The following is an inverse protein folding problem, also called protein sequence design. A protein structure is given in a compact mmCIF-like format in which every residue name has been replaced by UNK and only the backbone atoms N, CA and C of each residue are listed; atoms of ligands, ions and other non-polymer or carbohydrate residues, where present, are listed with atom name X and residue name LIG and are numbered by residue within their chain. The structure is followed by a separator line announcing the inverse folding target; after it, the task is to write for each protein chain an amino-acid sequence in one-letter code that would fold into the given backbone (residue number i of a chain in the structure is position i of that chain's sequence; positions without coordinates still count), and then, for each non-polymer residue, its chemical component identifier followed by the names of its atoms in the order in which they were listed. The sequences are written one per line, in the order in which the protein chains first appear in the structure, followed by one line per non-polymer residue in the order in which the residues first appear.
data_IF_651154887993
#
_entry.id   IF_651154887993
#
_cell.length_a   1.000
_cell.length_b   1.000
_cell.length_c   1.000
_cell.angle_alpha   90.00
_cell.angle_beta   90.00
_cell.angle_gamma   90.00
#
_symmetry.space_group_name_H-M   'P 1'
#
loop_
_entity.id
_entity.type
_entity.pdbx_description
1 polymer ?
#
# COMPACT_ATOMS: atom_id res chain seq x y z
N UNK A 1 1.70 -15.75 14.31
CA UNK A 1 0.68 -15.39 13.41
C UNK A 1 1.23 -14.10 12.31
N UNK A 2 1.64 -12.99 12.91
CA UNK A 2 2.09 -11.64 12.10
C UNK A 2 2.76 -12.08 10.72
N UNK A 3 4.27 -13.17 11.09
CA UNK A 3 5.03 -13.67 10.33
C UNK A 3 4.13 -14.00 8.70
N UNK A 4 3.55 -14.83 9.24
CA UNK A 4 2.18 -15.57 8.18
C UNK A 4 1.74 -14.79 7.41
N UNK A 5 1.11 -13.46 8.09
CA UNK A 5 0.80 -12.83 7.06
C UNK A 5 1.05 -11.78 6.89
N UNK A 6 2.18 -11.72 7.01
CA UNK A 6 3.38 -11.16 5.97
C UNK A 6 3.89 -11.89 5.06
N UNK A 7 4.17 -12.75 5.18
CA UNK A 7 4.28 -13.93 4.10
C UNK A 7 2.94 -13.85 2.76
N UNK A 8 2.10 -14.07 3.21
CA UNK A 8 1.18 -14.17 2.24
C UNK A 8 0.56 -12.69 1.70
N UNK A 9 0.43 -11.47 2.61
CA UNK A 9 0.06 -10.02 2.01
C UNK A 9 1.41 -10.07 1.12
N UNK A 10 2.85 -10.32 1.17
CA UNK A 10 4.04 -10.17 0.38
C UNK A 10 3.76 -11.19 -0.92
N UNK A 11 3.07 -12.37 -1.16
CA UNK A 11 2.85 -13.12 -2.00
C UNK A 11 1.68 -12.62 -3.08
N UNK A 12 0.77 -12.81 -2.46
CA UNK A 12 -0.54 -11.70 -3.04
C UNK A 12 -0.37 -9.93 -3.69
N UNK A 13 0.71 -9.60 -2.82
CA UNK A 13 0.75 -8.10 -3.92
C UNK A 13 1.65 -8.54 -5.14
N UNK A 14 2.70 -9.69 -4.60
CA UNK A 14 3.66 -9.90 -5.78
C UNK A 14 2.67 -10.67 -7.07
N UNK A 15 1.89 -11.15 -7.00
CA UNK A 15 1.20 -12.03 -7.88
C UNK A 15 0.72 -10.65 -9.30
N UNK A 16 -0.61 -9.55 -8.34
CA UNK A 16 -0.81 -8.23 -8.75
C UNK A 16 -0.04 -7.88 -9.59
N UNK A 17 1.31 -7.29 -8.34
CA UNK A 17 2.42 -6.48 -9.57
C UNK A 17 3.29 -6.89 -10.91
N UNK A 18 3.32 -8.28 -10.06
CA UNK A 18 3.67 -8.93 -11.72
C UNK A 18 2.94 -8.56 -13.38
N UNK A 19 1.75 -9.11 -13.02
CA UNK A 19 0.57 -9.24 -14.28
C UNK A 19 0.42 -7.95 -14.57
N UNK A 20 0.84 -6.90 -13.97
CA UNK A 20 0.45 -5.40 -14.05
C UNK A 20 2.12 -5.02 -14.27
N UNK A 21 3.02 -5.03 -14.09
CA UNK A 21 4.26 -5.18 -14.98
C UNK A 21 4.79 -5.63 -16.16
N UNK A 22 4.24 -6.57 -16.15
CA UNK A 22 4.17 -7.56 -17.42
C UNK A 22 3.57 -7.16 -18.59
N UNK A 23 1.92 -6.77 -18.49
CA UNK A 23 0.87 -6.41 -19.09
C UNK A 23 1.55 -5.01 -19.97
N UNK A 24 2.23 -4.01 -19.16
CA UNK A 24 2.97 -2.91 -19.23
C UNK A 24 4.08 -2.98 -19.91
N UNK A 25 4.98 -4.24 -19.77
CA UNK A 25 5.89 -4.31 -20.58
C UNK A 25 5.85 -4.83 -22.03
N UNK A 26 4.65 -5.42 -21.87
CA UNK A 26 3.99 -6.20 -23.30
C UNK A 26 3.28 -5.03 -24.46
N UNK A 27 2.71 -4.41 -23.63
CA UNK A 27 2.11 -2.96 -24.55
C UNK A 27 3.47 -2.26 -25.11
N UNK A 28 4.46 -1.79 -24.90
CA UNK A 28 5.36 -1.33 -25.06
C UNK A 28 6.22 -1.87 -25.92
N UNK A 29 6.19 -3.58 -26.14
CA UNK A 29 6.97 -4.31 -27.28
C UNK A 29 8.00 -3.73 -27.46
N UNK A 30 9.18 -4.10 -26.30
CA UNK A 30 10.47 -3.85 -26.85
C UNK A 30 11.08 -4.28 -27.87
N UNK A 31 11.59 -4.30 -28.72
CA UNK A 31 12.79 -4.90 -29.83
C UNK A 31 14.28 -4.30 -30.25
N UNK A 32 14.14 -4.98 -30.69
CA UNK A 32 16.22 -4.66 -31.53
C UNK A 32 15.99 -4.00 -32.65
N UNK A 33 16.73 -2.89 -32.51
CA UNK A 33 16.69 -2.27 -33.52
C UNK A 33 18.09 -2.08 -34.24
N UNK A 34 17.98 -1.60 -36.03
CA UNK A 34 19.16 -2.54 -37.03
C UNK A 34 20.68 -1.72 -36.14
N UNK A 35 20.53 -1.24 -35.08
CA UNK A 35 22.04 -0.62 -35.28
C UNK A 35 22.42 -1.53 -33.43
N UNK A 36 21.58 -2.51 -33.14
CA UNK A 36 21.58 -3.30 -32.12
C UNK A 36 21.07 -2.73 -30.52
N UNK A 37 20.61 -1.74 -30.58
CA UNK A 37 19.99 -0.50 -29.63
C UNK A 37 18.32 -0.70 -29.09
N UNK A 38 18.03 -0.94 -28.45
CA UNK A 38 16.60 -1.18 -27.57
C UNK A 38 15.90 -0.17 -27.99
N UNK A 39 14.90 -0.19 -28.48
CA UNK A 39 13.65 0.71 -29.05
C UNK A 39 12.38 0.23 -28.73
N UNK A 40 11.30 1.19 -28.72
CA UNK A 40 9.69 0.60 -28.32
C UNK A 40 9.16 0.90 -29.24
N UNK A 41 8.01 -0.07 -29.53
CA UNK A 41 7.29 -0.07 -30.35
C UNK A 41 5.73 0.34 -30.08
N UNK A 42 5.52 -0.04 -28.93
CA UNK A 42 4.29 0.46 -28.59
C UNK A 42 4.60 1.34 -27.60
N UNK A 43 3.40 1.73 -26.75
CA UNK A 43 2.90 2.48 -25.35
C UNK A 43 2.44 1.90 -24.61
N UNK A 44 2.33 2.08 -23.56
CA UNK A 44 1.22 1.86 -22.42
C UNK A 44 1.09 2.88 -21.16
N UNK A 45 -0.31 3.26 -20.97
CA UNK A 45 -1.15 4.23 -19.94
C UNK A 45 0.07 4.23 -18.75
N UNK A 46 0.55 2.98 -18.18
CA UNK A 46 1.44 2.73 -17.09
C UNK A 46 2.59 2.98 -17.29
N UNK A 47 3.39 2.74 -18.01
CA UNK A 47 5.02 2.58 -18.45
C UNK A 47 5.28 3.92 -19.43
N UNK A 48 6.27 4.50 -18.94
CA UNK A 48 7.39 6.10 -19.23
C UNK A 48 8.39 5.17 -19.50
N UNK A 49 9.53 5.52 -20.84
CA UNK A 49 10.16 5.33 -21.05
C UNK A 49 11.44 6.29 -20.02
N UNK A 50 12.56 4.95 -19.61
CA UNK A 50 13.54 5.81 -18.86
C UNK A 50 14.86 6.82 -20.18
N UNK A 51 14.86 7.65 -20.12
CA UNK A 51 16.10 8.43 -20.58
C UNK A 51 17.17 8.71 -19.99
N UNK A 52 16.73 8.75 -18.60
CA UNK A 52 18.00 8.32 -17.96
C UNK A 52 18.18 7.69 -16.36
N UNK A 53 18.69 7.09 -15.63
CA UNK A 53 18.91 6.65 -14.24
C UNK A 53 20.24 6.95 -13.51
N UNK A 54 19.95 7.48 -12.48
CA UNK A 54 21.57 8.03 -12.02
C UNK A 54 21.06 7.59 -10.15
N UNK A 55 22.02 6.60 -9.93
CA UNK A 55 22.34 6.64 -8.00
C UNK A 55 23.06 7.97 -7.51
N UNK A 56 22.23 8.79 -7.33
CA UNK A 56 22.66 10.28 -6.51
C UNK A 56 23.44 10.29 -5.73
N UNK A 57 23.13 9.26 -4.30
CA UNK A 57 23.21 9.40 -2.98
C UNK A 57 23.07 8.20 -2.54
N UNK A 58 24.20 7.57 -2.10
CA UNK A 58 24.11 6.27 -0.90
C UNK A 58 24.38 6.41 0.33
N UNK A 59 23.74 6.47 1.48
CA UNK A 59 24.01 6.81 2.85
C UNK A 59 24.61 5.61 3.48
N UNK A 60 25.82 6.16 4.44
CA UNK A 60 26.37 5.08 4.70
C UNK A 60 25.37 3.90 6.11
N UNK A 61 25.71 2.71 6.13
CA UNK A 61 25.19 1.77 6.97
C UNK A 61 25.45 2.55 8.31
N UNK A 62 24.32 2.15 9.12
CA UNK A 62 23.65 2.27 10.66
C UNK A 62 24.80 1.04 11.27
N UNK A 63 25.26 1.74 12.52
CA UNK A 63 26.43 1.26 13.14
C UNK A 63 25.21 -0.37 13.43
N UNK A 64 26.36 -1.45 13.02
CA UNK A 64 25.83 -2.99 13.04
C UNK A 64 25.21 -3.37 12.23
N UNK A 65 24.74 -2.22 11.32
CA UNK A 65 23.98 -3.31 9.40
C UNK A 65 25.53 -2.65 8.61
N UNK A 66 25.00 -3.96 7.59
CA UNK A 66 26.33 -4.45 6.74
C UNK A 66 25.77 -3.02 5.01
N UNK A 67 24.87 -2.82 5.65
CA UNK A 67 23.62 -2.59 4.51
C UNK A 67 23.43 -1.25 4.30
N UNK A 68 23.28 -0.35 3.21
CA UNK A 68 23.00 1.44 3.09
C UNK A 68 22.10 1.47 4.04
N UNK A 69 21.53 2.73 4.66
CA UNK A 69 20.60 2.67 5.83
C UNK A 69 19.70 3.53 4.18
N UNK A 70 19.91 4.56 3.44
CA UNK A 70 19.37 4.93 2.19
C UNK A 70 19.79 5.07 1.21
N UNK A 71 19.30 4.91 -0.27
CA UNK A 71 19.40 5.13 -1.45
C UNK A 71 18.78 5.69 -2.32
N UNK A 72 19.41 7.18 -2.57
CA UNK A 72 18.41 8.04 -3.64
C UNK A 72 18.83 7.44 -5.01
N UNK A 73 18.06 7.45 -5.92
CA UNK A 73 17.95 7.75 -7.18
C UNK A 73 17.59 8.48 -8.27
N UNK A 74 18.10 9.12 -9.10
CA UNK A 74 17.24 10.02 -10.22
C UNK A 74 16.69 9.32 -11.83
N UNK A 75 15.64 9.43 -11.60
CA UNK A 75 14.90 8.79 -12.98
C UNK A 75 14.28 10.26 -13.97
N UNK A 76 14.79 10.51 -15.37
CA UNK A 76 14.42 11.20 -16.16
C UNK A 76 13.50 10.91 -17.29
N UNK A 77 12.54 10.53 -17.15
CA UNK A 77 11.39 10.41 -18.27
C UNK A 77 11.02 11.63 -19.40
N UNK A 78 10.62 11.64 -20.18
CA UNK A 78 9.98 12.16 -20.98
C UNK A 78 8.50 11.89 -21.61
N UNK A 79 7.42 12.67 -20.97
CA UNK A 79 5.84 12.66 -21.32
C UNK A 79 5.68 13.62 -22.63
N UNK A 80 6.94 13.31 -23.81
CA UNK A 80 6.67 13.95 -25.22
C UNK A 80 5.79 12.94 -25.79
N UNK A 81 5.94 11.62 -25.58
CA UNK A 81 5.31 10.51 -26.33
C UNK A 81 4.19 10.26 -26.48
N UNK A 82 3.67 10.76 -25.01
CA UNK A 82 2.20 10.51 -25.07
C UNK A 82 1.35 11.98 -25.56
N UNK A 83 1.08 11.24 -26.34
CA UNK A 83 -0.28 12.07 -27.02
C UNK A 83 -1.47 12.80 -26.56
N UNK A 84 -1.75 11.62 -25.61
CA UNK A 84 -2.83 12.01 -24.72
C UNK A 84 -2.51 13.02 -23.63
N UNK A 85 -3.53 13.66 -22.94
CA UNK A 85 -3.09 14.95 -22.32
C UNK A 85 -3.60 14.39 -20.94
N UNK A 86 -4.32 13.19 -20.73
CA UNK A 86 -4.88 12.78 -19.49
C UNK A 86 -3.95 11.54 -18.79
N UNK A 87 -2.87 10.74 -19.49
CA UNK A 87 -2.35 10.18 -19.76
C UNK A 87 -0.74 10.90 -18.96
N UNK A 88 -0.62 11.77 -19.58
CA UNK A 88 0.20 13.13 -18.77
C UNK A 88 -0.34 13.32 -17.51
N UNK A 89 -1.32 14.07 -17.35
CA UNK A 89 -2.00 14.74 -16.15
C UNK A 89 -1.84 13.71 -15.00
N UNK A 90 -1.93 12.23 -15.21
CA UNK A 90 -1.60 11.05 -14.62
C UNK A 90 -0.24 10.32 -13.80
N UNK A 91 0.93 11.15 -14.88
CA UNK A 91 1.76 11.21 -14.21
C UNK A 91 2.70 11.79 -13.70
N UNK A 92 1.64 13.15 -13.81
CA UNK A 92 1.73 14.56 -12.89
C UNK A 92 1.09 14.70 -11.77
N UNK A 93 0.03 13.51 -11.87
CA UNK A 93 -0.55 13.19 -10.05
C UNK A 93 -0.02 12.48 -9.04
N UNK A 94 1.46 11.57 -9.73
CA UNK A 94 2.00 10.53 -8.92
C UNK A 94 2.63 11.36 -7.64
N UNK A 95 2.26 11.17 -6.18
CA UNK A 95 2.84 11.66 -5.23
C UNK A 95 3.62 11.29 -4.61
N UNK A 96 4.26 11.80 -3.34
CA UNK A 96 5.16 11.22 -2.63
C UNK A 96 4.44 10.13 -2.40
N UNK A 97 5.47 9.13 -1.72
CA UNK A 97 5.32 7.89 -1.33
C UNK A 97 4.59 6.72 -2.31
N UNK A 98 3.95 6.95 -3.16
CA UNK A 98 3.59 6.68 -4.41
C UNK A 98 4.93 5.76 -4.94
N UNK A 99 4.73 4.31 -4.66
CA UNK A 99 5.46 3.24 -5.51
C UNK A 99 5.62 2.88 -6.92
N UNK A 100 6.92 2.92 -7.77
CA UNK A 100 7.20 2.67 -8.89
C UNK A 100 8.15 1.74 -9.03
N UNK A 101 7.83 1.18 -10.35
CA UNK A 101 8.70 -0.47 -10.69
C UNK A 101 9.71 0.22 -11.56
N UNK A 102 10.80 -0.33 -11.85
CA UNK A 102 11.85 0.10 -12.37
C UNK A 102 12.63 -1.10 -13.44
N UNK A 103 12.18 -1.16 -14.31
CA UNK A 103 12.09 -2.57 -15.64
C UNK A 103 12.85 -2.66 -16.39
N UNK A 104 13.95 -3.28 -16.35
CA UNK A 104 14.98 -3.81 -17.68
C UNK A 104 14.05 -4.82 -18.03
N UNK A 105 13.65 -4.82 -19.94
CA UNK A 105 13.02 -5.53 -20.39
C UNK A 105 14.09 -5.87 -21.38
N UNK A 106 13.93 -7.27 -21.97
CA UNK A 106 15.06 -7.82 -23.31
C UNK A 106 14.25 -8.00 -24.15
N UNK A 107 14.58 -7.45 -25.23
CA UNK A 107 13.92 -7.37 -26.63
C UNK A 107 13.43 -9.56 -26.97
N UNK A 108 12.62 -9.67 -27.31
CA UNK A 108 12.26 -11.03 -27.70
C UNK A 108 13.16 -11.66 -28.69
N UNK A 109 14.00 -12.49 -28.63
CA UNK A 109 14.73 -13.49 -29.51
C UNK A 109 14.35 -13.51 -31.11
N UNK A 110 14.36 -13.47 -32.27
CA UNK A 110 13.77 -12.95 -33.63
C UNK A 110 12.89 -14.29 -33.71
N UNK A 111 12.78 -15.64 -33.15
CA UNK A 111 11.99 -16.21 -33.56
C UNK A 111 10.77 -16.32 -32.84
N UNK A 112 10.15 -15.55 -33.06
CA UNK A 112 8.42 -15.62 -32.63
C UNK A 112 7.63 -14.20 -32.53
N UNK A 113 8.06 -13.33 -31.80
CA UNK A 113 7.45 -12.14 -31.48
C UNK A 113 7.08 -10.87 -32.50
N UNK A 114 6.15 -11.72 -33.59
CA UNK A 114 5.28 -10.67 -34.17
C UNK A 114 3.81 -10.40 -33.22
N UNK A 115 3.63 -9.48 -32.75
CA UNK A 115 2.64 -9.09 -32.05
C UNK A 115 0.96 -9.23 -32.56
N UNK A 116 0.88 -10.38 -32.17
CA UNK A 116 -0.30 -10.85 -33.14
C UNK A 116 -0.41 -12.37 -33.24
N UNK A 117 -0.36 -13.45 -32.16
CA UNK A 117 -0.46 -14.84 -32.75
C UNK A 117 -0.03 -15.49 -31.66
N UNK A 118 -1.45 -15.87 -30.77
CA UNK A 118 -1.28 -16.84 -29.66
C UNK A 118 -0.46 -18.49 -30.47
N UNK A 119 0.38 -18.74 -30.03
CA UNK A 119 1.11 -20.06 -29.56
C UNK A 119 1.16 -20.03 -27.96
N UNK A 120 0.74 -20.54 -27.74
CA UNK A 120 0.58 -21.15 -26.05
C UNK A 120 2.26 -21.40 -25.97
N UNK A 121 2.84 -20.25 -25.11
CA UNK A 121 3.75 -20.79 -24.22
C UNK A 121 3.01 -20.46 -23.06
N UNK A 122 3.42 -20.93 -22.00
CA UNK A 122 3.22 -20.48 -20.57
C UNK A 122 3.62 -19.06 -20.30
N UNK A 123 2.13 -18.24 -19.54
CA UNK A 123 2.44 -17.43 -19.64
C UNK A 123 3.98 -16.77 -18.44
N UNK A 124 4.35 -18.03 -17.65
CA UNK A 124 5.65 -17.17 -17.23
C UNK A 124 6.88 -17.89 -17.89
N UNK A 125 7.11 -18.48 -19.07
CA UNK A 125 8.05 -18.30 -19.75
C UNK A 125 8.28 -17.23 -20.27
N UNK A 126 6.96 -17.06 -21.04
CA UNK A 126 6.86 -15.43 -22.05
C UNK A 126 7.59 -14.09 -21.02
N UNK A 127 7.07 -14.18 -20.43
CA UNK A 127 7.47 -13.42 -18.93
C UNK A 127 8.91 -13.50 -18.56
N UNK A 128 9.52 -14.25 -17.87
CA UNK A 128 11.02 -14.76 -18.01
C UNK A 128 11.59 -14.06 -19.03
N UNK A 129 11.44 -14.39 -20.65
CA UNK A 129 12.22 -14.08 -21.62
C UNK A 129 12.01 -12.20 -22.22
N UNK A 130 10.93 -11.66 -21.56
CA UNK A 130 10.82 -10.12 -21.73
C UNK A 130 11.30 -9.60 -20.80
N UNK A 131 11.39 -9.41 -19.47
CA UNK A 131 11.52 -8.88 -18.26
C UNK A 131 12.89 -9.56 -17.84
N UNK A 132 13.83 -9.05 -17.63
CA UNK A 132 15.45 -9.39 -17.14
C UNK A 132 15.57 -8.90 -15.29
N UNK A 133 15.27 -7.86 -15.37
CA UNK A 133 15.12 -7.06 -13.52
C UNK A 133 13.56 -6.64 -13.78
N UNK A 134 13.08 -6.41 -12.42
CA UNK A 134 12.71 -5.25 -11.88
C UNK A 134 12.69 -5.03 -10.34
N UNK A 135 12.72 -3.80 -10.16
CA UNK A 135 13.25 -3.19 -8.38
C UNK A 135 12.16 -2.20 -8.68
N UNK A 136 11.65 -1.79 -7.30
CA UNK A 136 10.65 -1.24 -6.59
C UNK A 136 11.42 -0.05 -6.10
N UNK A 137 10.86 1.15 -6.26
CA UNK A 137 11.17 2.52 -5.96
C UNK A 137 10.52 3.39 -5.51
N UNK A 138 10.53 4.16 -4.39
CA UNK A 138 9.65 4.90 -3.68
C UNK A 138 9.44 6.24 -3.92
N UNK A 139 8.58 7.32 -4.56
CA UNK A 139 8.60 8.79 -4.98
C UNK A 139 9.04 9.60 -4.23
N UNK A 140 9.75 10.49 -4.04
CA UNK A 140 10.18 11.39 -2.98
C UNK A 140 9.91 12.74 -3.49
N UNK A 141 9.92 12.91 -4.65
CA UNK A 141 9.67 14.45 -5.54
C UNK A 141 9.77 14.38 -7.04
N UNK A 142 9.18 15.04 -7.62
CA UNK A 142 9.23 15.16 -9.01
C UNK A 142 8.99 16.62 -9.37
N UNK A 143 10.36 16.52 -10.32
CA UNK A 143 10.66 18.22 -10.94
C UNK A 143 10.41 18.28 -12.55
N UNK A 144 10.02 19.48 -12.59
CA UNK A 144 9.75 19.84 -14.34
C UNK A 144 10.47 20.25 -15.04
N UNK A 145 10.78 20.37 -16.47
CA UNK A 145 11.56 20.69 -17.21
C UNK A 145 12.82 21.52 -16.78
N UNK A 146 12.08 22.78 -16.24
CA UNK A 146 12.79 23.75 -15.35
C UNK A 146 13.35 23.70 -13.85
N UNK A 147 13.46 22.27 -13.56
CA UNK A 147 13.80 21.88 -12.01
C UNK A 147 13.32 22.13 -11.00
N UNK A 148 11.95 22.76 -11.24
CA UNK A 148 10.59 23.01 -10.26
C UNK A 148 10.12 21.97 -9.74
N UNK A 149 10.08 21.51 -8.49
CA UNK A 149 8.90 20.59 -8.09
C UNK A 149 7.77 21.06 -8.49
N UNK A 150 6.74 20.03 -8.52
CA UNK A 150 5.69 19.97 -8.90
C UNK A 150 4.54 20.04 -7.54
N UNK A 151 3.33 21.14 -8.12
CA UNK A 151 2.97 22.06 -7.11
C UNK A 151 2.44 20.99 -5.49
N UNK A 152 2.39 19.65 -5.47
CA UNK A 152 1.83 18.90 -5.11
C UNK A 152 2.93 18.68 -4.30
N UNK A 153 4.49 18.57 -4.50
CA UNK A 153 5.12 18.15 -3.68
C UNK A 153 6.09 19.79 -3.05
N UNK A 154 5.66 20.62 -3.66
CA UNK A 154 6.00 22.10 -2.77
C UNK A 154 5.34 22.42 -1.89
N UNK A 155 6.02 22.87 -0.52
CA UNK A 155 5.27 23.40 0.60
C UNK A 155 4.98 24.56 0.51
N UNK A 156 5.32 25.20 -0.40
CA UNK A 156 4.97 26.82 -0.91
C UNK A 156 3.67 27.32 -2.22
N UNK A 157 2.92 28.14 -1.44
CA UNK A 157 2.40 28.93 -2.07
C UNK A 157 0.60 28.85 -3.00
N UNK A 158 -0.30 29.18 -3.29
CA UNK A 158 -0.93 30.62 -3.85
C UNK A 158 -0.64 30.63 -5.26
N UNK A 159 -1.41 29.83 -6.13
CA UNK A 159 -1.62 29.51 -7.77
C UNK A 159 -0.77 28.56 -7.85
N UNK A 160 -1.37 26.84 -7.95
CA UNK A 160 -0.53 25.83 -8.65
C UNK A 160 -0.40 26.38 -10.72
N UNK A 161 1.41 26.48 -10.70
CA UNK A 161 1.16 26.31 -11.95
C UNK A 161 1.22 25.24 -12.30
N UNK A 162 0.96 25.12 -14.04
CA UNK A 162 1.23 23.74 -14.86
C UNK A 162 2.30 23.62 -14.75
N UNK A 163 2.78 22.40 -14.63
CA UNK A 163 4.27 21.67 -15.33
C UNK A 163 4.87 22.16 -16.60
N UNK A 164 6.31 22.93 -16.46
CA UNK A 164 6.88 23.45 -17.79
C UNK A 164 7.47 22.05 -18.61
N UNK A 165 7.41 22.30 -19.84
CA UNK A 165 8.01 21.27 -20.49
C UNK A 165 7.41 19.85 -20.55
N UNK A 166 7.55 18.93 -21.07
CA UNK A 166 7.30 17.19 -21.55
C UNK A 166 8.36 16.35 -20.36
N UNK A 167 9.22 16.52 -20.00
CA UNK A 167 10.55 16.27 -19.35
C UNK A 167 9.98 16.30 -17.76
N UNK A 168 10.01 15.06 -16.96
CA UNK A 168 10.02 15.29 -15.28
C UNK A 168 11.32 14.10 -15.32
N UNK A 169 11.55 14.86 -13.86
CA UNK A 169 12.68 14.20 -13.19
C UNK A 169 12.34 13.91 -12.24
N UNK A 170 11.89 12.22 -11.86
CA UNK A 170 11.61 11.63 -10.27
C UNK A 170 13.10 11.07 -9.49
N UNK A 171 12.78 11.70 -8.41
CA UNK A 171 14.18 11.50 -7.53
C UNK A 171 13.03 10.25 -6.58
N UNK A 172 13.89 9.54 -6.31
CA UNK A 172 13.48 8.49 -6.03
C UNK A 172 14.40 7.73 -4.61
N UNK A 173 13.66 6.98 -4.20
CA UNK A 173 14.50 5.99 -2.74
C UNK A 173 14.29 4.25 -3.24
N UNK A 174 15.22 4.23 -2.98
CA UNK A 174 15.64 2.87 -3.64
C UNK A 174 15.38 1.81 -2.15
N UNK A 175 15.24 0.46 -2.62
CA UNK A 175 15.33 -0.24 -1.36
C UNK A 175 16.93 -0.69 -1.07
N UNK A 176 17.59 0.01 0.14
CA UNK A 176 18.70 -0.31 0.68
C UNK A 176 19.28 -1.53 0.61
N UNK A 177 18.65 -2.72 0.89
CA UNK A 177 19.00 -4.31 1.21
C UNK A 177 18.76 -4.62 -0.44
N UNK A 178 18.01 -4.52 -0.96
CA UNK A 178 17.98 -4.66 -2.41
C UNK A 178 18.80 -4.63 -3.31
N UNK A 179 19.81 -2.87 -3.14
CA UNK A 179 20.48 -2.14 -3.83
C UNK A 179 22.14 -2.83 -2.96
N UNK A 180 22.42 -3.32 -1.48
CA UNK A 180 23.03 -3.66 -1.25
C UNK A 180 23.86 -5.44 -1.70
N UNK A 181 22.80 -6.26 -1.99
CA UNK A 181 22.69 -7.54 -2.69
C UNK A 181 22.96 -7.38 -4.30
N UNK A 182 22.50 -6.16 -4.78
CA UNK A 182 22.75 -6.09 -6.48
C UNK A 182 23.99 -5.56 -6.62
N UNK A 183 24.56 -4.59 -5.71
CA UNK A 183 26.22 -4.67 -5.83
C UNK A 183 26.97 -5.35 -5.02
N UNK A 184 27.14 -6.90 -4.69
CA UNK A 184 27.43 -7.59 -4.16
C UNK A 184 27.48 -8.76 -5.31
N UNK A 185 26.61 -8.66 -6.08
CA UNK A 185 26.17 -10.12 -6.99
C UNK A 185 26.81 -9.59 -8.62
N UNK A 186 27.21 -8.36 -8.71
CA UNK A 186 27.91 -8.07 -10.39
C UNK A 186 29.45 -7.34 -9.74
N UNK A 187 30.41 -7.95 -10.61
CA UNK A 187 31.83 -7.32 -10.85
C UNK A 187 31.34 -5.92 -11.46
N UNK A 188 30.44 -5.45 -12.76
CA UNK A 188 30.29 -4.57 -13.24
C UNK A 188 28.64 -3.46 -12.67
N UNK A 189 29.58 -2.99 -11.56
CA UNK A 189 28.09 -2.10 -10.91
C UNK A 189 27.37 -1.08 -12.15
N UNK A 190 27.86 -0.44 -13.16
CA UNK A 190 27.00 0.00 -14.30
C UNK A 190 26.16 -0.78 -15.36
N UNK A 191 26.34 -2.19 -15.07
CA UNK A 191 25.03 -3.03 -15.75
C UNK A 191 23.89 -3.29 -14.61
N UNK A 192 24.09 -3.16 -13.80
CA UNK A 192 23.11 -3.52 -12.40
C UNK A 192 21.87 -2.27 -12.09
N UNK A 193 22.68 -1.40 -12.64
CA UNK A 193 21.87 -0.04 -12.63
C UNK A 193 21.03 0.12 -14.03
N UNK A 194 21.15 -0.46 -15.17
CA UNK A 194 20.22 -0.33 -16.46
C UNK A 194 19.23 -0.44 -16.31
N UNK A 195 17.94 0.70 -16.16
CA UNK A 195 16.19 0.34 -16.40
C UNK A 195 15.98 0.88 -17.59
N UNK A 196 14.86 0.59 -18.35
CA UNK A 196 14.65 0.81 -19.50
C UNK A 196 13.29 1.09 -19.86
N UNK A 197 12.29 0.90 -18.87
CA UNK A 197 11.23 1.48 -18.33
C UNK A 197 10.83 1.70 -16.73
N UNK A 198 9.68 3.11 -16.80
CA UNK A 198 9.22 2.91 -15.30
C UNK A 198 7.93 2.48 -15.67
N UNK A 199 7.25 1.99 -14.25
CA UNK A 199 5.82 1.36 -14.52
C UNK A 199 5.44 1.81 -12.82
N UNK A 200 4.32 2.46 -13.36
CA UNK A 200 3.13 2.82 -12.14
C UNK A 200 2.48 1.80 -11.98
N UNK A 201 2.05 1.88 -10.70
CA UNK A 201 0.78 1.09 -9.98
C UNK A 201 -0.70 1.27 -10.46
N UNK A 202 -1.58 0.91 -10.76
CA UNK A 202 -3.17 1.41 -10.06
C UNK A 202 -3.26 2.28 -9.08
N UNK A 203 -4.00 3.11 -8.50
CA UNK A 203 -3.97 3.85 -7.28
C UNK A 203 -4.62 2.61 -6.12
N UNK A 204 -5.29 1.76 -6.69
CA UNK A 204 -5.69 0.73 -5.25
C UNK A 204 -4.56 -0.22 -4.98
N UNK A 205 -3.86 -0.21 -6.12
CA UNK A 205 -2.59 -1.50 -5.54
C UNK A 205 -1.29 -0.67 -5.05
N UNK A 206 -1.36 0.46 -5.03
CA UNK A 206 -0.22 1.24 -4.26
C UNK A 206 0.36 1.25 -2.92
N UNK A 207 -0.80 0.63 -1.96
CA UNK A 207 -0.41 1.14 -0.64
C UNK A 207 -0.06 -0.42 0.04
N UNK A 208 0.48 -1.26 -0.97
CA UNK A 208 1.30 -3.17 -0.60
C UNK A 208 2.03 -2.63 0.30
N UNK A 209 3.00 -1.47 0.04
CA UNK A 209 4.50 -1.28 0.81
C UNK A 209 4.46 -0.67 2.27
N UNK A 210 3.28 0.13 2.31
CA UNK A 210 2.76 0.46 3.71
C UNK A 210 2.43 -0.22 4.58
N UNK A 211 1.43 -1.10 4.03
CA UNK A 211 0.58 -2.43 4.68
C UNK A 211 1.39 -3.04 4.93
N UNK A 212 2.82 -3.61 4.39
CA UNK A 212 3.88 -4.71 4.74
C UNK A 212 4.96 -3.79 6.12
N UNK A 213 5.34 -2.69 5.43
CA UNK A 213 6.07 -1.92 6.74
C UNK A 213 5.42 -1.96 7.78
N UNK A 214 4.02 -1.43 8.50
CA UNK A 214 2.99 -1.82 9.12
C UNK A 214 3.09 -3.18 10.12
N UNK A 215 3.30 -3.94 9.28
CA UNK A 215 2.87 -5.48 9.66
C UNK A 215 4.14 -5.55 10.18
N UNK A 216 5.60 -5.06 9.60
CA UNK A 216 7.05 -5.52 9.80
C UNK A 216 6.91 -4.37 11.28
N UNK A 217 6.73 -3.97 11.43
CA UNK A 217 6.99 -2.84 12.55
C UNK A 217 6.38 -3.43 13.64
N UNK A 218 4.97 -4.10 13.63
CA UNK A 218 4.22 -4.93 14.75
C UNK A 218 5.20 -6.15 15.40
N UNK A 219 5.66 -6.44 14.00
CA UNK A 219 6.31 -7.90 14.32
C UNK A 219 7.87 -7.47 14.79
N UNK A 220 8.55 -5.94 14.93
CA UNK A 220 9.36 -5.86 15.31
C UNK A 220 9.25 -5.14 17.20
N UNK A 221 8.11 -4.51 17.06
CA UNK A 221 7.58 -4.02 18.33
C UNK A 221 7.15 -4.97 19.28
N UNK A 222 7.78 -5.01 20.67
CA UNK A 222 7.09 -5.75 21.86
C UNK A 222 5.71 -4.99 22.55
N UNK A 223 4.76 -5.35 21.66
CA UNK A 223 3.35 -4.83 21.66
C UNK A 223 2.46 -6.49 22.50
N UNK A 224 2.30 -5.90 23.53
CA UNK A 224 1.28 -6.90 23.98
C UNK A 224 -0.01 -6.46 23.63
N UNK A 225 -0.79 -7.96 23.14
CA UNK A 225 -1.95 -7.95 23.31
C UNK A 225 -2.69 -7.83 24.09
N UNK A 226 -3.77 -7.12 24.94
CA UNK A 226 -4.56 -7.14 25.76
C UNK A 226 -4.69 -8.65 26.26
N UNK A 227 -4.14 -9.26 27.66
CA UNK A 227 -4.16 -10.81 27.88
C UNK A 227 -5.66 -11.26 27.54
N UNK A 228 -6.86 -10.56 27.69
CA UNK A 228 -8.36 -11.46 27.77
C UNK A 228 -8.07 -11.90 25.84
N UNK A 229 -7.56 -10.79 25.24
CA UNK A 229 -7.69 -11.03 23.89
C UNK A 229 -6.51 -12.10 23.16
N UNK A 230 -4.82 -12.09 24.02
CA UNK A 230 -4.45 -12.69 23.51
C UNK A 230 -4.13 -13.87 23.14
N UNK A 231 -4.96 -15.11 23.96
CA UNK A 231 -5.57 -16.58 23.41
C UNK A 231 -6.40 -16.77 22.15
N UNK A 232 -7.66 -15.67 22.47
CA UNK A 232 -8.87 -15.86 21.40
C UNK A 232 -7.93 -15.33 19.71
N UNK A 233 -7.82 -14.63 20.08
CA UNK A 233 -6.76 -14.05 18.95
C UNK A 233 -5.97 -15.16 18.54
N UNK A 234 -5.37 -15.58 18.98
CA UNK A 234 -4.02 -16.98 18.58
C UNK A 234 -5.47 -17.81 18.19
N UNK A 235 -6.22 -17.92 18.28
CA UNK A 235 -7.26 -19.26 18.06
C UNK A 235 -7.05 -20.55 19.48
N UNK A 236 -6.73 -20.13 20.69
CA UNK A 236 -6.34 -20.74 21.76
C UNK A 236 -7.37 -20.44 22.75
N UNK A 237 -7.73 -21.67 23.34
CA UNK A 237 -9.00 -21.37 24.40
C UNK A 237 -10.38 -21.21 24.17
N UNK A 238 -11.26 -20.89 25.06
CA UNK A 238 -12.46 -20.68 24.98
C UNK A 238 -12.80 -19.02 24.50
N UNK A 239 -13.58 -19.14 23.03
CA UNK A 239 -13.53 -18.24 22.19
C UNK A 239 -14.75 -16.92 23.02
N UNK A 240 -15.63 -17.51 24.05
CA UNK A 240 -16.60 -16.91 25.03
C UNK A 240 -15.64 -16.07 26.23
N UNK A 241 -14.41 -16.10 26.08
CA UNK A 241 -13.24 -15.83 27.29
C UNK A 241 -13.13 -14.24 27.50
N UNK A 242 -13.39 -13.54 26.27
CA UNK A 242 -13.19 -12.35 25.98
C UNK A 242 -14.77 -11.63 25.59
N UNK A 243 -15.85 -12.25 26.19
CA UNK A 243 -16.85 -11.98 26.58
C UNK A 243 -17.16 -10.89 27.17
N UNK A 244 -18.13 -10.00 27.44
CA UNK A 244 -18.03 -9.13 28.80
C UNK A 244 -18.40 -9.33 29.76
N UNK A 245 -19.05 -10.68 30.11
CA UNK A 245 -19.86 -11.59 31.00
C UNK A 245 -18.59 -12.18 31.60
N UNK A 246 -17.95 -12.35 31.43
CA UNK A 246 -16.74 -13.31 31.60
C UNK A 246 -15.19 -12.22 31.88
N UNK A 247 -15.61 -10.98 31.65
CA UNK A 247 -14.43 -10.53 32.16
C UNK A 247 -14.18 -9.73 34.20
N UNK A 248 -13.60 -9.58 34.17
CA UNK A 248 -13.18 -9.64 36.04
C UNK A 248 -14.14 -8.77 36.22
N UNK A 249 -14.67 -8.70 37.37
CA UNK A 249 -15.43 -7.66 37.76
C UNK A 249 -15.00 -6.15 38.28
N UNK A 250 -14.32 -6.23 38.23
CA UNK A 250 -13.46 -4.52 38.09
C UNK A 250 -13.62 -3.85 37.07
N UNK A 251 -13.29 -4.30 35.51
CA UNK A 251 -13.39 -4.35 34.34
C UNK A 251 -15.03 -4.24 33.67
N UNK A 252 -15.84 -4.87 34.82
CA UNK A 252 -17.14 -4.99 33.85
C UNK A 252 -17.87 -3.56 34.23
N UNK A 253 -18.43 -2.86 32.98
CA UNK A 253 -19.12 -2.01 33.37
C UNK A 253 -20.88 -2.14 33.39
N UNK A 254 -20.93 -2.26 34.85
CA UNK A 254 -22.35 -2.30 35.21
C UNK A 254 -23.37 -0.86 35.26
N UNK A 255 -22.84 -0.09 35.12
CA UNK A 255 -23.65 1.51 34.94
C UNK A 255 -23.37 1.96 33.61
N UNK A 256 -24.22 2.35 32.88
CA UNK A 256 -23.77 2.79 31.36
C UNK A 256 -24.83 3.69 31.53
N UNK A 257 -24.33 5.25 30.94
CA UNK A 257 -25.32 6.27 30.70
C UNK A 257 -25.84 5.72 28.88
N UNK A 258 -26.85 5.27 28.57
CA UNK A 258 -27.45 5.11 27.17
C UNK A 258 -27.67 6.17 27.00
N UNK A 259 -27.91 7.52 27.36
CA UNK A 259 -27.54 8.68 26.52
C UNK A 259 -29.18 8.82 25.62
N UNK A 260 -29.03 9.15 24.73
CA UNK A 260 -30.38 9.09 23.17
C UNK A 260 -30.79 7.50 22.50
N UNK A 261 -30.08 6.56 23.52
CA UNK A 261 -30.67 5.23 22.55
C UNK A 261 -31.45 5.05 22.32
N UNK A 262 -32.80 4.96 23.05
CA UNK A 262 -34.27 5.14 23.26
C UNK A 262 -35.22 5.83 22.51
N UNK A 263 -35.71 5.44 21.67
CA UNK A 263 -36.45 6.42 21.50
C UNK A 263 -37.67 6.25 21.77
N UNK A 264 -39.00 7.09 22.36
CA UNK A 264 -39.87 6.71 23.47
C UNK A 264 -39.98 6.75 24.43
N UNK A 265 -39.18 6.58 25.16
CA UNK A 265 -38.75 6.46 26.92
C UNK A 265 -39.35 5.41 27.51
N UNK A 266 -40.22 4.92 28.49
CA UNK A 266 -40.62 3.90 29.25
C UNK A 266 -40.51 2.30 28.24
N UNK A 267 -41.36 2.88 27.22
CA UNK A 267 -42.26 1.46 26.55
C UNK A 267 -40.93 0.76 25.71
N UNK A 268 -40.03 1.63 24.84
CA UNK A 268 -38.68 1.47 23.99
C UNK A 268 -38.18 0.50 24.59
N UNK A 269 -37.61 1.31 25.66
CA UNK A 269 -36.66 0.46 26.62
C UNK A 269 -37.48 -0.70 27.22
N UNK A 270 -38.66 -1.12 27.35
CA UNK A 270 -38.86 -2.41 27.99
C UNK A 270 -38.89 -3.53 27.18
N UNK A 271 -39.70 -3.09 25.36
CA UNK A 271 -39.45 -3.45 24.66
C UNK A 271 -37.92 -4.30 24.22
N UNK A 272 -36.52 -3.50 24.31
CA UNK A 272 -35.50 -4.02 23.94
C UNK A 272 -35.05 -5.31 25.05
N UNK A 273 -35.40 -5.37 26.00
CA UNK A 273 -34.80 -6.28 27.40
C UNK A 273 -36.00 -7.04 27.58
N UNK A 274 -36.98 -7.89 26.63
CA UNK A 274 -38.06 -8.50 27.35
C UNK A 274 -37.93 -9.70 28.20
N UNK A 275 -36.19 -10.39 28.25
CA UNK A 275 -35.76 -11.21 29.27
C UNK A 275 -35.44 -10.85 30.70
N UNK A 276 -35.68 -9.49 30.90
CA UNK A 276 -34.99 -8.97 32.17
C UNK A 276 -36.19 -7.94 32.81
N UNK A 277 -35.94 -7.94 34.14
CA UNK A 277 -36.78 -7.14 35.10
C UNK A 277 -36.57 -5.51 34.80
N UNK A 278 -37.13 -4.89 34.52
CA UNK A 278 -36.64 -3.20 34.35
C UNK A 278 -37.20 -2.41 35.10
N UNK A 279 -36.37 -2.13 35.96
CA UNK A 279 -36.53 -1.06 37.09
C UNK A 279 -36.14 0.43 36.61
N UNK A 280 -36.86 1.45 36.37
CA UNK A 280 -36.85 2.33 36.58
C UNK A 280 -36.80 3.38 37.44
N UNK A 281 -36.03 4.03 37.73
CA UNK A 281 -35.56 5.23 39.33
C UNK A 281 -35.70 7.16 38.74
N UNK A 282 -36.48 6.98 39.00
CA UNK A 282 -36.81 8.52 38.85
C UNK A 282 -38.50 9.13 39.20
N UNK A 283 -38.60 10.53 39.66
CA UNK A 283 -39.85 10.67 39.67
C UNK A 283 -40.70 10.41 38.60
N UNK A 284 -41.83 9.41 39.10
CA UNK A 284 -43.14 9.65 38.07
C UNK A 284 -43.89 10.93 38.13
N UNK A 285 -43.68 11.92 37.43
CA UNK A 285 -44.27 13.18 37.24
C UNK A 285 -44.25 13.96 36.91
N UNK A 286 -42.73 14.22 36.01
CA UNK A 286 -42.59 15.97 34.71
C UNK A 286 -42.48 15.09 33.56
N UNK A 287 -43.42 15.72 32.58
CA UNK A 287 -43.17 15.07 31.17
C UNK A 287 -42.33 16.08 30.86
N UNK A 288 -40.96 16.17 30.82
CA UNK A 288 -39.34 16.38 30.25
C UNK A 288 -39.26 15.53 29.14
N UNK A 289 -39.60 15.91 28.01
CA UNK A 289 -39.12 14.39 26.84
C UNK A 289 -37.72 14.70 26.48
N UNK A 290 -36.99 15.61 27.40
CA UNK A 290 -35.45 15.78 27.29
C UNK A 290 -34.50 15.59 28.53
N UNK A 291 -35.38 14.64 29.28
CA UNK A 291 -34.23 14.09 30.48
C UNK A 291 -33.85 12.55 30.04
N UNK A 292 -32.91 12.55 30.06
CA UNK A 292 -31.81 11.21 29.70
C UNK A 292 -31.88 10.45 30.87
N UNK A 293 -32.61 9.31 30.28
CA UNK A 293 -33.10 8.41 31.49
C UNK A 293 -31.79 7.85 31.51
N UNK A 294 -30.96 8.04 32.85
CA UNK A 294 -30.02 6.72 33.46
C UNK A 294 -30.78 5.75 34.03
N UNK A 295 -30.28 4.73 32.89
CA UNK A 295 -30.77 3.14 33.32
C UNK A 295 -29.57 2.55 33.77
N UNK A 296 -30.30 2.58 35.41
CA UNK A 296 -29.50 1.75 35.82
C UNK A 296 -29.65 -0.07 36.23
N UNK A 297 -28.59 -0.88 35.22
CA UNK A 297 -28.51 -2.02 35.07
C UNK A 297 -27.88 -2.61 36.79
N UNK A 298 -28.94 -2.81 37.49
CA UNK A 298 -28.40 -3.48 39.02
C UNK A 298 -28.38 -4.95 39.28
N UNK A 299 -26.85 -5.75 38.52
CA UNK A 299 -26.92 -7.09 39.33
C UNK A 299 -25.90 -7.94 38.33
N UNK A 300 -25.86 -8.77 38.93
CA UNK A 300 -25.17 -10.04 37.86
C UNK A 300 -26.15 -10.16 36.53
N UNK A 301 -25.45 -10.46 35.28
CA UNK A 301 -26.19 -10.39 34.35
C UNK A 301 -27.09 -11.98 34.39
N UNK A 302 -27.69 -12.16 35.16
CA UNK A 302 -28.47 -14.01 35.23
C UNK A 302 -29.85 -13.55 34.44
N UNK A 303 -29.50 -14.29 33.31
CA UNK A 303 -30.41 -14.73 32.67
C UNK A 303 -31.92 -15.44 32.85
N UNK A 304 -33.00 -15.00 33.48
CA UNK A 304 -33.80 -15.78 33.95
C UNK A 304 -34.04 -16.96 34.01
N UNK A 305 -33.81 -17.67 34.59
CA UNK A 305 -34.08 -19.04 34.57
C UNK A 305 -35.71 -19.62 34.92
N UNK A 306 -35.90 -20.30 34.01
CA UNK A 306 -37.31 -20.61 33.91
C UNK A 306 -37.74 -21.97 34.72
#
# INVERSE_FOLDING_TARGET
YLVRCFELLKLEAAAEIREEVFDAAARVGAYLGDEGDLRFSGWARMAAPIASFVVKRVDPPALGEDRPRRVLGEISIDLGDFRRADVRSEWDCVRRHDVLFLVAVRPPREEGWRGGGAAAMDVGEEEASLISRARGCEVVDIRDAAGRSLPHFAFEHDNPRPPSGTRRTILVDLDPTQHHYDCQGQEDQKASCSYHLAVRLGANQSNFKSVLECVRGLACEDRELPPWLHDVFLGYGDPNSSHFTFMDQQDQILELDFADTFAGGDDHLRSCFPGWDVKIEGEAGSADVAAFHRARIVGPLRRREG
#
